data_IF_408202511076
#
_entry.id   IF_408202511076
#
_cell.length_a   1.000
_cell.length_b   1.000
_cell.length_c   1.000
_cell.angle_alpha   90.00
_cell.angle_beta   90.00
_cell.angle_gamma   90.00
#
_symmetry.space_group_name_H-M   'P 1'
#
loop_
_entity.id
_entity.type
_entity.pdbx_description
1 polymer ?
#
# COMPACT_ATOMS: atom_id res chain seq x y z
N UNK A 1 2.02 16.50 21.56
CA UNK A 1 1.42 15.38 20.36
C UNK A 1 2.23 13.67 20.62
N UNK A 2 3.12 14.04 19.59
CA UNK A 2 3.50 12.34 19.29
C UNK A 2 3.98 11.54 20.90
N UNK A 3 4.50 12.59 22.08
CA UNK A 3 4.66 11.97 23.33
C UNK A 3 3.74 11.47 24.09
N UNK A 4 2.16 12.27 23.67
CA UNK A 4 1.51 12.07 25.01
C UNK A 4 0.31 11.71 24.39
N UNK A 5 1.08 10.46 24.25
CA UNK A 5 0.08 8.65 23.80
C UNK A 5 -0.50 8.88 22.60
N UNK A 6 -0.48 9.53 21.29
CA UNK A 6 -1.15 9.62 20.34
C UNK A 6 -0.37 8.46 19.43
N UNK A 7 0.45 8.19 19.70
CA UNK A 7 1.28 6.83 19.05
C UNK A 7 0.23 5.73 18.77
N UNK A 8 -0.04 5.64 19.99
CA UNK A 8 -0.94 3.99 20.26
C UNK A 8 -2.31 4.24 20.17
N UNK A 9 -2.70 5.04 19.39
CA UNK A 9 -4.29 5.04 19.31
C UNK A 9 -4.57 4.37 17.84
N UNK A 10 -5.76 3.81 17.59
CA UNK A 10 -6.11 2.95 16.57
C UNK A 10 -6.51 4.08 15.36
N UNK A 11 -5.46 4.33 14.86
CA UNK A 11 -6.12 5.40 13.89
C UNK A 11 -6.65 4.54 12.52
N UNK A 12 -6.04 3.37 12.48
CA UNK A 12 -6.43 2.59 11.56
C UNK A 12 -7.94 2.53 11.42
N UNK A 13 -8.54 2.35 12.32
CA UNK A 13 -10.37 2.25 12.45
C UNK A 13 -10.97 3.30 11.84
N UNK A 14 -10.29 4.23 10.98
CA UNK A 14 -10.32 5.75 10.01
C UNK A 14 -10.67 5.47 8.82
N UNK A 15 -9.75 4.73 8.12
CA UNK A 15 -9.69 4.29 6.95
C UNK A 15 -11.07 3.31 5.85
N UNK A 16 -11.54 2.73 7.13
CA UNK A 16 -12.94 2.12 6.44
C UNK A 16 -13.90 3.23 5.67
N UNK A 17 -13.74 4.78 6.86
CA UNK A 17 -14.53 5.52 6.68
C UNK A 17 -14.29 6.61 5.02
N UNK A 18 -12.81 6.65 4.85
CA UNK A 18 -12.29 7.29 3.60
C UNK A 18 -12.07 6.41 2.42
N UNK A 19 -12.40 5.14 2.62
CA UNK A 19 -12.21 3.97 1.51
C UNK A 19 -13.56 4.16 0.70
N UNK A 20 -15.02 4.46 1.17
CA UNK A 20 -15.99 4.88 1.02
C UNK A 20 -15.99 6.17 0.08
N UNK A 21 -15.07 7.22 0.17
CA UNK A 21 -15.05 8.29 -0.49
C UNK A 21 -14.30 8.40 -1.50
N UNK A 22 -12.56 8.40 -1.39
CA UNK A 22 -12.04 7.65 -2.40
C UNK A 22 -11.02 6.38 -2.13
N UNK A 23 -10.27 6.49 -3.47
CA UNK A 23 -9.25 5.32 -3.07
C UNK A 23 -7.94 5.67 -2.24
N UNK A 24 -7.38 4.62 -1.80
CA UNK A 24 -6.48 4.61 -0.79
C UNK A 24 -5.28 3.22 -1.42
N UNK A 25 -3.69 4.03 -1.26
CA UNK A 25 -3.07 3.04 -1.26
C UNK A 25 -2.27 3.11 -0.36
N UNK A 26 -1.75 1.99 0.19
CA UNK A 26 -1.05 1.64 1.28
C UNK A 26 0.44 1.37 0.47
N UNK A 27 1.70 1.70 0.61
CA UNK A 27 3.18 1.11 0.01
C UNK A 27 4.15 1.20 1.09
N UNK A 28 4.65 0.12 0.42
CA UNK A 28 6.10 -0.13 1.64
C UNK A 28 7.11 -0.67 0.91
N UNK A 29 8.48 -0.29 1.25
CA UNK A 29 9.85 -0.86 0.96
C UNK A 29 10.03 -2.00 1.30
N UNK A 30 10.62 -3.21 0.80
CA UNK A 30 10.86 -4.36 0.93
C UNK A 30 12.23 -4.51 2.18
N UNK A 31 12.76 -3.20 1.90
CA UNK A 31 14.12 -3.00 3.32
C UNK A 31 13.57 -2.14 4.77
N UNK A 32 12.50 -1.59 4.56
CA UNK A 32 12.02 -1.34 5.82
C UNK A 32 12.05 -1.58 7.22
N UNK A 33 12.68 -1.95 8.31
CA UNK A 33 12.29 -2.03 9.35
C UNK A 33 10.85 -1.90 10.20
N UNK A 34 10.99 -0.57 10.51
CA UNK A 34 10.54 0.68 11.23
C UNK A 34 9.09 0.63 11.04
N UNK A 35 8.65 0.73 9.27
CA UNK A 35 7.09 0.75 8.99
C UNK A 35 7.18 -0.52 7.96
N UNK A 36 7.71 -1.90 8.17
CA UNK A 36 8.36 -3.03 8.01
C UNK A 36 6.61 -3.05 6.87
N UNK A 37 6.78 -4.26 5.34
CA UNK A 37 5.77 -4.06 4.60
C UNK A 37 4.90 -5.51 5.16
N UNK A 38 5.32 -6.05 6.04
CA UNK A 38 5.01 -7.36 6.00
C UNK A 38 3.72 -7.16 7.57
N UNK A 39 4.08 -5.93 8.28
CA UNK A 39 3.13 -5.66 9.06
C UNK A 39 1.85 -4.61 8.54
N UNK A 40 2.75 -3.84 7.60
CA UNK A 40 1.49 -3.50 6.34
C UNK A 40 0.94 -4.00 5.86
N UNK A 41 0.71 -5.09 5.54
CA UNK A 41 0.59 -6.24 4.49
C UNK A 41 -0.53 -6.63 5.68
N UNK A 42 -0.23 -7.36 6.65
CA UNK A 42 -1.45 -7.82 7.51
C UNK A 42 -2.36 -7.17 8.06
N UNK A 43 -1.66 -5.64 8.33
CA UNK A 43 -3.00 -5.27 9.13
C UNK A 43 -3.76 -4.98 7.58
N UNK A 44 -3.23 -4.26 6.17
CA UNK A 44 -4.48 -4.07 5.33
C UNK A 44 -5.41 -5.17 4.99
N UNK A 45 -4.81 -6.54 5.19
CA UNK A 45 -5.35 -7.65 4.83
C UNK A 45 -6.74 -8.07 6.05
N UNK A 46 -6.31 -7.49 7.40
CA UNK A 46 -6.99 -7.47 8.33
C UNK A 46 -7.94 -6.70 8.56
N UNK A 47 -8.14 -5.75 7.94
CA UNK A 47 -8.73 -4.07 7.77
C UNK A 47 -10.10 -4.75 7.73
N UNK A 48 -11.04 -4.33 8.52
CA UNK A 48 -12.49 -4.41 8.33
C UNK A 48 -13.37 -3.17 7.61
N UNK A 49 -13.69 -3.37 6.75
CA UNK A 49 -14.53 -3.02 5.62
C UNK A 49 -15.08 -3.37 4.42
N UNK A 50 -16.05 -3.12 3.67
CA UNK A 50 -16.94 -3.61 3.04
C UNK A 50 -16.44 -4.70 2.06
N UNK A 51 -15.30 -4.24 1.17
CA UNK A 51 -14.55 -5.03 0.75
C UNK A 51 -13.16 -6.00 0.79
N UNK A 52 -13.81 -6.01 2.64
CA UNK A 52 -12.41 -7.02 2.79
C UNK A 52 -12.75 -8.64 2.26
N UNK A 53 -13.44 -8.41 2.17
CA UNK A 53 -13.35 -10.08 2.06
C UNK A 53 -13.01 -10.44 0.23
N UNK A 54 -13.22 -9.75 -0.36
CA UNK A 54 -12.30 -9.73 -1.69
C UNK A 54 -11.07 -9.37 -1.85
N UNK A 55 -10.69 -7.70 -1.25
CA UNK A 55 -9.18 -7.81 -1.18
C UNK A 55 -8.72 -9.04 -0.51
N UNK A 56 -8.80 -9.65 0.51
CA UNK A 56 -8.27 -10.81 1.16
C UNK A 56 -8.37 -12.23 0.19
N UNK A 57 -9.12 -11.64 -0.57
CA UNK A 57 -8.91 -13.39 -1.76
C UNK A 57 -8.21 -13.11 -2.93
N UNK A 58 -7.68 -11.55 -3.34
CA UNK A 58 -7.09 -11.01 -3.99
C UNK A 58 -5.82 -11.68 -4.05
N UNK A 59 -4.59 -12.03 -4.93
CA UNK A 59 -3.63 -12.71 -5.12
C UNK A 59 -2.48 -11.59 -4.44
N UNK A 60 -1.45 -11.31 -4.23
CA UNK A 60 -0.36 -10.38 -4.49
C UNK A 60 0.03 -10.63 -6.14
N UNK A 61 0.08 -9.63 -7.02
CA UNK A 61 0.71 -9.74 -8.34
C UNK A 61 1.59 -9.19 -8.25
N UNK A 62 2.91 -9.43 -9.19
CA UNK A 62 4.01 -8.69 -9.61
C UNK A 62 4.02 -7.07 -10.41
N UNK A 63 4.21 -6.37 -9.70
CA UNK A 63 4.38 -4.91 -10.29
C UNK A 63 5.67 -5.05 -10.65
N UNK A 64 5.10 -4.94 -11.91
CA UNK A 64 6.22 -4.58 -13.52
C UNK A 64 5.89 -3.44 -14.04
N UNK A 65 7.51 -2.76 -14.26
CA UNK A 65 7.64 -1.49 -14.74
C UNK A 65 7.33 -1.61 -16.28
N UNK A 66 7.21 -0.15 -17.05
CA UNK A 66 7.08 -0.16 -17.93
C UNK A 66 8.29 -0.31 -18.89
N UNK A 67 9.33 -0.77 -18.41
CA UNK A 67 10.32 -1.44 -19.34
C UNK A 67 10.58 -2.86 -18.91
N UNK A 68 9.49 -3.50 -18.19
CA UNK A 68 9.15 -5.12 -18.19
C UNK A 68 9.95 -5.62 -16.51
N UNK A 69 10.77 -4.96 -15.83
CA UNK A 69 11.62 -4.98 -14.84
C UNK A 69 10.71 -5.48 -13.92
N UNK A 70 10.34 -5.97 -13.04
CA UNK A 70 9.47 -6.46 -11.96
C UNK A 70 10.50 -6.04 -10.85
N UNK A 71 9.35 -4.64 -10.11
CA UNK A 71 9.69 -3.98 -9.07
C UNK A 71 9.19 -3.92 -7.74
N UNK A 72 8.39 -4.84 -7.52
CA UNK A 72 7.74 -5.31 -6.10
C UNK A 72 6.68 -6.27 -6.48
N UNK A 73 5.69 -6.16 -5.52
CA UNK A 73 4.67 -6.72 -5.98
C UNK A 73 2.96 -6.01 -5.47
N UNK A 74 2.25 -6.26 -5.89
CA UNK A 74 0.68 -5.06 -6.16
C UNK A 74 -0.79 -6.31 -5.91
N UNK A 75 -1.37 -5.62 -4.75
CA UNK A 75 -2.95 -6.30 -4.96
C UNK A 75 -3.58 -5.05 -4.30
N UNK A 76 -4.63 -5.12 -5.30
CA UNK A 76 -6.04 -3.81 -5.42
C UNK A 76 -7.08 -5.04 -5.38
N UNK A 77 -8.34 -4.16 -4.68
CA UNK A 77 -9.64 -4.44 -4.77
C UNK A 77 -10.42 -3.52 -4.34
N UNK A 78 -11.35 -2.56 -4.86
CA UNK A 78 -12.24 -1.98 -5.08
C UNK A 78 -11.26 -0.43 -4.62
N UNK A 79 -11.51 0.23 -3.43
CA UNK A 79 -11.43 1.36 -3.45
C UNK A 79 -9.23 1.06 -2.85
N UNK A 80 -9.09 -0.46 -2.81
CA UNK A 80 -8.18 -0.09 -1.65
C UNK A 80 -7.00 -1.50 -2.56
N UNK A 81 -5.86 -0.57 -1.97
CA UNK A 81 -4.15 -0.97 -2.99
C UNK A 81 -3.62 -0.98 -2.31
N UNK A 82 -3.16 -1.99 -2.19
CA UNK A 82 -1.28 -2.32 -1.27
C UNK A 82 -0.58 -2.74 -2.41
N UNK A 83 1.07 -2.30 -1.98
CA UNK A 83 1.86 -2.26 -3.14
C UNK A 83 3.15 -2.35 -2.12
N UNK A 84 3.79 -3.24 -1.85
CA UNK A 84 5.20 -3.70 -1.75
C UNK A 84 6.10 -3.34 -3.14
N UNK A 85 7.61 -2.41 -2.78
CA UNK A 85 8.57 -2.20 -3.65
C UNK A 85 9.83 -2.89 -3.11
N UNK A 86 10.39 -3.41 -4.30
CA UNK A 86 11.57 -4.23 -3.83
C UNK A 86 12.76 -3.13 -4.02
N UNK A 87 13.16 -3.48 -2.92
CA UNK A 87 14.72 -2.39 -2.77
C UNK A 87 14.45 -1.75 -2.13
N UNK A 88 13.56 -1.28 -2.19
CA UNK A 88 13.19 0.59 -1.42
C UNK A 88 13.18 0.14 0.28
N UNK A 89 13.82 1.68 0.94
CA UNK A 89 13.86 1.11 2.32
C UNK A 89 12.42 2.30 3.14
N UNK A 90 12.52 2.98 3.71
CA UNK A 90 11.96 3.85 4.52
C UNK A 90 11.36 5.06 3.82
N UNK A 91 12.09 5.45 2.49
CA UNK A 91 12.11 6.70 2.08
C UNK A 91 12.40 6.06 0.66
N UNK A 92 11.06 5.05 0.24
CA UNK A 92 10.57 4.33 -1.01
C UNK A 92 11.35 5.22 -2.24
N UNK A 93 10.98 6.42 -2.71
CA UNK A 93 11.40 7.06 -3.67
C UNK A 93 12.72 7.66 -3.44
N UNK A 94 13.21 7.50 -2.66
CA UNK A 94 14.66 7.88 -2.38
C UNK A 94 15.74 6.87 -2.68
N UNK A 95 15.34 5.16 -2.46
CA UNK A 95 16.11 4.33 -2.60
C UNK A 95 15.85 3.61 -3.93
N UNK A 96 14.29 3.89 -4.53
CA UNK A 96 13.68 3.10 -6.06
C UNK A 96 12.87 4.58 -6.25
N UNK A 97 13.83 5.04 -7.18
CA UNK A 97 12.74 6.80 -7.38
C UNK A 97 11.98 6.50 -8.87
N UNK A 98 12.47 5.48 -9.55
CA UNK A 98 11.50 5.08 -10.87
C UNK A 98 10.05 4.25 -11.00
N UNK A 99 10.87 3.42 -10.07
CA UNK A 99 9.52 2.59 -9.34
C UNK A 99 8.84 3.13 -8.69
N UNK A 100 9.12 4.38 -7.89
CA UNK A 100 8.02 4.97 -7.19
C UNK A 100 7.11 6.31 -7.92
N UNK A 101 7.96 6.95 -8.68
CA UNK A 101 7.35 7.34 -9.74
C UNK A 101 6.11 7.50 -10.54
N UNK A 102 6.53 5.79 -11.17
CA UNK A 102 5.55 4.96 -12.27
C UNK A 102 4.58 4.14 -11.35
N UNK A 103 4.51 4.15 -9.83
CA UNK A 103 3.65 3.90 -9.09
C UNK A 103 2.78 4.89 -8.72
N UNK A 104 3.00 6.22 -8.38
CA UNK A 104 2.14 7.43 -8.27
C UNK A 104 1.74 7.47 -9.19
N UNK A 105 2.29 7.82 -10.63
CA UNK A 105 1.60 8.12 -12.10
C UNK A 105 0.37 7.17 -12.29
N UNK A 106 0.68 6.12 -12.60
CA UNK A 106 -0.31 4.63 -12.59
C UNK A 106 -1.79 5.18 -12.07
N UNK A 107 -0.94 5.26 -10.11
CA UNK A 107 -2.02 5.17 -9.35
C UNK A 107 -3.21 6.39 -9.27
N UNK A 108 -2.78 7.41 -9.78
CA UNK A 108 -3.15 8.85 -9.78
C UNK A 108 -3.98 8.34 -11.24
N UNK A 109 -3.63 7.81 -12.12
CA UNK A 109 -4.29 7.91 -13.54
C UNK A 109 -5.33 7.14 -13.15
N UNK A 110 -5.66 6.07 -12.23
CA UNK A 110 -6.47 5.10 -11.86
C UNK A 110 -6.14 3.61 -12.22
N UNK A 111 -5.10 3.03 -12.75
CA UNK A 111 -4.79 1.81 -12.89
C UNK A 111 -5.19 0.90 -12.38
N UNK A 112 -5.14 0.47 -10.98
CA UNK A 112 -5.85 0.10 -9.78
C UNK A 112 -7.38 0.30 -8.82
N UNK A 113 -7.70 1.44 -9.55
CA UNK A 113 -9.03 1.37 -9.37
C UNK A 113 -10.51 0.18 -9.91
N UNK A 114 -11.13 -0.52 -8.95
CA UNK A 114 -12.33 -1.01 -9.83
C UNK A 114 -13.19 -0.48 -10.26
#
# INVERSE_FOLDING_TARGET
FLFAGDWMQPFHRLVPGILKEIPVLIYAGSLDYICNWLGNQAWTEALEWPGHKDFKKTPLEDYVLSDGTTAGAVKSSGNFTFMRIDGGGHMVPYDQPVASLEMVNRWVAGEWLA
#
